data_IF_344220902187
#
_entry.id   IF_344220902187
#
_cell.length_a   1.000
_cell.length_b   1.000
_cell.length_c   1.000
_cell.angle_alpha   90.00
_cell.angle_beta   90.00
_cell.angle_gamma   90.00
#
_symmetry.space_group_name_H-M   'P 1'
#
loop_
_entity.id
_entity.type
_entity.pdbx_description
1 polymer ?
#
# COMPACT_ATOMS: atom_id res chain seq x y z
N UNK A 1 -18.51 -9.51 -39.56
CA UNK A 1 -18.62 -10.57 -38.83
C UNK A 1 -18.72 -9.90 -37.16
N UNK A 2 -19.87 -9.77 -36.90
CA UNK A 2 -19.78 -9.69 -35.65
C UNK A 2 -18.87 -9.98 -34.22
N UNK A 3 -18.29 -9.58 -33.90
CA UNK A 3 -17.21 -10.79 -33.20
C UNK A 3 -18.45 -10.88 -31.68
N UNK A 4 -18.16 -11.98 -30.99
CA UNK A 4 -19.51 -12.30 -29.92
C UNK A 4 -18.91 -11.54 -29.22
N UNK A 5 -19.67 -10.83 -27.85
CA UNK A 5 -19.29 -10.11 -26.74
C UNK A 5 -18.18 -10.92 -25.88
N UNK A 6 -18.37 -12.15 -25.65
CA UNK A 6 -17.24 -12.97 -24.88
C UNK A 6 -16.01 -13.17 -25.55
N UNK A 7 -15.61 -13.07 -26.64
CA UNK A 7 -14.35 -13.20 -27.71
C UNK A 7 -14.10 -12.08 -27.18
N UNK A 8 -14.76 -10.71 -27.64
CA UNK A 8 -14.35 -9.59 -27.25
C UNK A 8 -13.39 -9.32 -26.18
N UNK A 9 -14.34 -9.75 -25.02
CA UNK A 9 -13.98 -9.78 -23.32
C UNK A 9 -12.73 -10.53 -23.18
N UNK A 10 -12.37 -11.85 -23.71
CA UNK A 10 -11.24 -12.44 -23.83
C UNK A 10 -9.89 -12.10 -23.91
N UNK A 11 -10.46 -10.78 -25.62
CA UNK A 11 -9.06 -10.69 -25.77
C UNK A 11 -8.89 -9.11 -25.15
N UNK A 12 -9.44 -8.58 -24.29
CA UNK A 12 -9.42 -7.64 -23.69
C UNK A 12 -8.45 -8.24 -22.02
N UNK A 13 -8.66 -9.33 -21.55
CA UNK A 13 -8.29 -10.05 -20.54
C UNK A 13 -6.66 -10.81 -21.24
N UNK A 14 -6.63 -11.11 -22.19
CA UNK A 14 -5.27 -11.54 -22.98
C UNK A 14 -4.66 -10.79 -23.09
N UNK A 15 -4.80 -9.28 -23.50
CA UNK A 15 -4.21 -7.94 -23.67
C UNK A 15 -3.37 -7.43 -22.50
N UNK A 16 -4.53 -7.72 -21.11
CA UNK A 16 -3.72 -7.25 -20.49
C UNK A 16 -2.70 -7.82 -19.34
N UNK A 17 -1.39 -6.45 -18.98
CA UNK A 17 -0.49 -7.50 -18.13
C UNK A 17 -0.92 -7.76 -16.65
N UNK A 18 -0.36 -8.84 -16.77
CA UNK A 18 -0.36 -9.98 -15.40
C UNK A 18 -0.30 -9.27 -13.94
N UNK A 19 1.05 -8.08 -13.99
CA UNK A 19 1.31 -7.56 -13.15
C UNK A 19 0.32 -6.38 -12.73
N UNK A 20 -0.53 -6.35 -13.47
CA UNK A 20 -1.58 -4.78 -13.28
C UNK A 20 -2.92 -5.59 -12.86
N UNK A 21 -3.62 -4.81 -11.73
CA UNK A 21 -5.19 -5.41 -11.44
C UNK A 21 -6.13 -4.80 -12.97
N UNK A 22 -7.15 -5.83 -13.07
CA UNK A 22 -7.84 -5.23 -14.00
C UNK A 22 -8.83 -4.98 -13.43
N UNK A 23 -9.80 -3.74 -13.61
CA UNK A 23 -10.61 -3.02 -13.45
C UNK A 23 -11.75 -3.45 -14.13
N UNK A 24 -13.34 -3.81 -13.31
CA UNK A 24 -14.55 -4.34 -13.90
C UNK A 24 -14.82 -2.81 -14.99
N UNK A 25 -14.67 -1.87 -14.66
CA UNK A 25 -14.54 -0.20 -15.12
C UNK A 25 -13.78 -0.29 -16.56
N UNK A 26 -13.02 -0.61 -16.31
CA UNK A 26 -11.74 -0.56 -17.63
C UNK A 26 -12.77 -1.56 -18.77
N UNK A 27 -12.86 -3.05 -17.88
CA UNK A 27 -13.14 -4.01 -19.03
C UNK A 27 -14.39 -3.44 -19.43
N UNK A 28 -15.24 -2.67 -18.91
CA UNK A 28 -16.90 -2.65 -19.74
C UNK A 28 -16.27 -1.38 -20.09
N UNK A 29 -15.75 -0.14 -20.58
CA UNK A 29 -15.39 0.89 -20.72
C UNK A 29 -14.72 0.60 -22.39
N UNK A 30 -14.01 -0.82 -22.47
CA UNK A 30 -12.99 -0.71 -23.46
C UNK A 30 -13.92 -1.79 -24.03
N UNK A 31 -15.12 -2.66 -23.43
CA UNK A 31 -16.14 -3.58 -24.25
C UNK A 31 -16.74 -2.45 -25.31
N UNK A 32 -17.55 -2.01 -24.12
CA UNK A 32 -18.31 -0.95 -24.56
C UNK A 32 -17.82 -0.01 -26.34
N UNK A 33 -16.31 0.48 -26.18
CA UNK A 33 -15.64 1.06 -27.56
C UNK A 33 -15.36 -0.27 -28.57
N UNK A 34 -15.14 -0.57 -27.98
CA UNK A 34 -15.15 -1.98 -29.40
C UNK A 34 -15.99 -2.64 -30.15
N UNK A 35 -17.32 -2.66 -29.35
CA UNK A 35 -18.52 -3.11 -29.84
C UNK A 35 -19.50 -2.03 -29.77
N UNK A 36 -19.23 -1.00 -30.18
CA UNK A 36 -20.41 -0.30 -29.92
C UNK A 36 -21.81 0.24 -29.23
N UNK A 37 -21.41 -0.55 -28.49
CA UNK A 37 -22.82 -1.23 -27.70
C UNK A 37 -22.45 -0.39 -26.19
N UNK A 38 -23.57 0.22 -25.54
CA UNK A 38 -23.52 1.23 -24.16
C UNK A 38 -23.01 0.65 -23.19
N UNK A 39 -22.52 1.14 -22.28
CA UNK A 39 -21.59 0.42 -20.34
C UNK A 39 -22.64 -0.64 -20.23
N UNK A 40 -24.69 -0.04 -19.99
CA UNK A 40 -24.71 -0.65 -19.11
C UNK A 40 -25.55 -1.71 -19.85
N UNK A 41 -25.57 -2.13 -21.18
CA UNK A 41 -25.96 -3.65 -21.75
C UNK A 41 -24.41 -4.62 -21.80
N UNK A 42 -23.11 -4.00 -21.61
CA UNK A 42 -22.32 -4.92 -22.36
C UNK A 42 -21.81 -5.20 -19.84
N UNK A 43 -22.28 -4.13 -19.17
CA UNK A 43 -21.98 -4.59 -17.85
C UNK A 43 -22.29 -6.26 -17.48
N UNK A 44 -23.56 -6.47 -17.49
CA UNK A 44 -23.93 -7.79 -16.74
C UNK A 44 -22.98 -9.10 -17.97
N UNK A 45 -22.82 -8.92 -18.61
CA UNK A 45 -21.77 -10.32 -19.62
C UNK A 45 -20.71 -9.87 -19.21
N UNK A 46 -20.02 -8.78 -19.14
CA UNK A 46 -18.50 -8.48 -18.40
C UNK A 46 -18.35 -9.07 -16.80
N UNK A 47 -19.28 -9.20 -15.89
CA UNK A 47 -19.80 -9.78 -14.51
C UNK A 47 -19.66 -10.86 -14.91
N UNK A 48 -20.29 -11.32 -15.80
CA UNK A 48 -21.13 -13.05 -15.47
C UNK A 48 -19.73 -13.82 -16.31
N UNK A 49 -18.84 -13.23 -17.18
CA UNK A 49 -17.78 -13.53 -18.29
C UNK A 49 -16.41 -13.47 -16.67
N UNK A 50 -16.03 -12.47 -16.02
CA UNK A 50 -15.07 -12.34 -15.34
C UNK A 50 -15.59 -13.41 -14.13
N UNK A 51 -16.81 -13.27 -13.59
CA UNK A 51 -16.87 -14.50 -12.40
C UNK A 51 -16.69 -15.59 -13.22
N UNK A 52 -17.17 -16.51 -14.45
CA UNK A 52 -16.52 -17.61 -14.77
C UNK A 52 -15.16 -17.69 -15.10
N UNK A 53 -14.62 -16.91 -15.52
CA UNK A 53 -13.08 -16.73 -15.36
C UNK A 53 -12.42 -16.74 -13.90
N UNK A 54 -13.00 -16.43 -12.85
CA UNK A 54 -12.21 -16.48 -11.47
C UNK A 54 -13.06 -18.46 -11.01
N UNK A 55 -14.04 -18.90 -11.63
CA UNK A 55 -14.31 -20.11 -11.77
C UNK A 55 -13.19 -21.37 -12.06
N UNK A 56 -12.40 -20.48 -13.02
CA UNK A 56 -11.74 -21.90 -13.81
C UNK A 56 -10.50 -20.87 -13.62
N UNK A 57 -9.80 -20.73 -12.56
CA UNK A 57 -8.52 -19.66 -12.24
C UNK A 57 -7.81 -19.27 -13.06
N UNK A 58 -8.63 -18.86 -14.27
CA UNK A 58 -7.74 -17.66 -14.70
C UNK A 58 -7.20 -16.41 -14.64
N UNK A 59 -8.87 -15.98 -13.98
CA UNK A 59 -8.27 -14.52 -13.05
C UNK A 59 -8.87 -14.88 -11.23
N UNK A 60 -8.09 -14.21 -10.38
CA UNK A 60 -8.46 -14.11 -9.06
C UNK A 60 -9.10 -13.05 -8.91
N UNK A 61 -10.51 -12.90 -8.23
CA UNK A 61 -10.80 -12.00 -7.52
C UNK A 61 -10.24 -11.05 -6.36
N UNK A 62 -9.85 -9.60 -6.35
CA UNK A 62 -8.79 -9.05 -4.96
C UNK A 62 -9.99 -8.72 -4.16
N UNK A 63 -11.15 -7.93 -4.71
CA UNK A 63 -12.17 -7.35 -4.59
C UNK A 63 -13.16 -7.31 -5.39
N UNK A 64 -14.45 -6.13 -5.54
CA UNK A 64 -15.50 -6.16 -5.75
C UNK A 64 -15.21 -5.51 -7.02
N UNK A 65 -15.28 -5.94 -8.33
CA UNK A 65 -15.14 -5.40 -9.36
C UNK A 65 -13.14 -5.34 -10.01
N UNK A 66 -11.95 -5.91 -9.21
CA UNK A 66 -11.25 -5.73 -9.46
C UNK A 66 -10.60 -7.29 -9.59
N UNK A 67 -9.60 -7.82 -10.37
CA UNK A 67 -9.00 -9.15 -10.65
C UNK A 67 -7.95 -9.01 -11.27
N UNK A 68 -7.00 -9.72 -11.12
CA UNK A 68 -5.60 -10.33 -11.44
C UNK A 68 -5.64 -11.26 -12.08
N UNK A 69 -4.47 -11.52 -13.18
CA UNK A 69 -4.77 -12.95 -14.01
C UNK A 69 -3.08 -13.73 -13.16
N UNK A 70 -4.05 -14.78 -13.43
CA UNK A 70 -3.56 -15.37 -12.72
C UNK A 70 -2.23 -16.27 -14.03
N UNK A 71 -1.10 -16.51 -13.66
CA UNK A 71 0.13 -17.31 -14.30
C UNK A 71 0.27 -18.66 -13.74
N UNK A 72 0.94 -19.28 -14.48
CA UNK A 72 1.59 -20.88 -14.01
C UNK A 72 3.05 -20.53 -13.21
N UNK A 73 2.85 -20.70 -11.58
CA UNK A 73 3.87 -20.70 -10.96
C UNK A 73 4.41 -22.27 -10.45
N UNK A 74 5.56 -22.40 -10.23
CA UNK A 74 6.32 -23.64 -9.87
C UNK A 74 5.23 -24.68 -8.70
N UNK A 75 4.60 -24.17 -8.18
CA UNK A 75 3.33 -24.41 -7.31
C UNK A 75 1.65 -24.34 -7.47
N UNK A 76 1.90 -24.30 -8.78
CA UNK A 76 0.58 -24.12 -9.35
C UNK A 76 0.11 -22.55 -9.43
N UNK A 77 -1.42 -22.60 -10.16
CA UNK A 77 -1.00 -20.99 -10.32
C UNK A 77 -1.38 -20.38 -8.94
N UNK A 78 -0.35 -18.93 -9.42
CA UNK A 78 -0.63 -17.88 -9.19
C UNK A 78 -0.97 -16.70 -9.47
N UNK A 79 -0.85 -15.38 -8.29
CA UNK A 79 -1.24 -13.55 -9.23
C UNK A 79 0.70 -13.47 -9.14
N UNK A 80 0.83 -12.22 -10.13
CA UNK A 80 2.36 -11.76 -10.39
C UNK A 80 2.45 -10.95 -9.08
N UNK A 81 1.33 -10.19 -8.93
CA UNK A 81 0.98 -8.99 -7.31
C UNK A 81 0.29 -10.22 -6.21
N UNK A 82 0.56 -9.98 -5.40
CA UNK A 82 -0.63 -10.69 -4.57
C UNK A 82 -1.68 -9.76 -3.63
N UNK A 83 -2.49 -10.25 -2.94
CA UNK A 83 -3.66 -9.54 -2.50
C UNK A 83 -3.02 -8.18 -1.23
N UNK A 84 -1.82 -8.57 -0.51
CA UNK A 84 -0.86 -7.85 0.31
C UNK A 84 -0.46 -6.73 -0.48
N UNK A 85 0.11 -6.78 -1.50
CA UNK A 85 0.83 -5.70 -2.32
C UNK A 85 -0.44 -4.72 -3.00
N UNK A 86 -1.07 -5.60 -3.30
CA UNK A 86 -2.65 -4.74 -4.05
C UNK A 86 -2.81 -3.99 -3.05
N UNK A 87 -3.16 -4.48 -1.77
CA UNK A 87 -4.11 -3.69 -0.65
C UNK A 87 -2.84 -2.50 -0.06
N UNK A 88 -1.60 -2.93 -0.04
CA UNK A 88 -0.22 -2.04 0.68
C UNK A 88 0.01 -0.82 -0.70
N UNK A 89 -0.31 -0.99 -1.69
CA UNK A 89 0.08 -0.03 -2.79
C UNK A 89 -0.97 1.13 -2.43
N UNK A 90 -2.36 0.80 -2.39
CA UNK A 90 -3.64 1.78 -2.19
C UNK A 90 -3.81 2.57 -1.18
N UNK A 91 -3.04 1.46 0.17
CA UNK A 91 -2.83 2.50 1.52
C UNK A 91 -1.72 3.50 1.58
N UNK A 92 -0.68 2.87 0.66
CA UNK A 92 0.34 3.89 0.60
C UNK A 92 0.24 5.27 -0.26
N UNK A 93 -0.96 4.92 -1.47
CA UNK A 93 -0.89 6.43 -2.41
C UNK A 93 -1.96 6.54 -2.56
N UNK A 94 -2.58 7.34 -3.38
CA UNK A 94 -4.31 7.75 -3.77
C UNK A 94 -3.76 8.62 -4.40
N UNK A 95 -4.51 8.63 -5.64
CA UNK A 95 -4.44 10.04 -7.07
C UNK A 95 -2.81 9.98 -6.81
N UNK A 96 -2.18 9.49 -6.97
CA UNK A 96 -0.39 10.04 -6.95
C UNK A 96 -0.09 10.16 -5.88
N UNK A 97 -0.64 10.96 -5.18
CA UNK A 97 0.00 11.30 -3.89
C UNK A 97 -0.21 10.44 -2.45
N UNK A 98 1.30 10.27 -1.49
CA UNK A 98 1.18 9.55 -0.51
C UNK A 98 0.28 9.71 0.45
N UNK A 99 -0.74 8.99 0.90
CA UNK A 99 -1.72 9.11 2.42
C UNK A 99 -1.37 7.82 3.05
N UNK A 100 -0.22 7.24 3.21
CA UNK A 100 0.33 6.28 4.16
C UNK A 100 1.71 6.28 4.21
N UNK A 101 2.11 5.59 5.36
CA UNK A 101 3.62 4.59 5.20
C UNK A 101 3.50 3.64 6.14
N UNK A 102 5.16 3.11 6.25
CA UNK A 102 5.19 1.99 6.95
C UNK A 102 5.51 2.50 8.21
N UNK A 103 4.91 1.65 9.36
CA UNK A 103 5.46 2.31 10.67
C UNK A 103 5.29 0.54 11.42
N UNK A 104 5.28 0.95 13.41
CA UNK A 104 5.78 -0.10 14.34
C UNK A 104 6.72 -0.69 14.11
N UNK A 105 6.60 -1.94 13.72
CA UNK A 105 7.08 -3.04 13.79
C UNK A 105 8.01 -3.47 12.50
N UNK A 106 7.34 -3.36 11.31
CA UNK A 106 7.97 -3.06 9.95
C UNK A 106 9.07 -1.76 9.58
N UNK A 107 8.72 -0.82 10.54
CA UNK A 107 9.27 0.68 10.11
C UNK A 107 10.28 0.18 11.32
N UNK A 108 10.34 -0.40 12.26
CA UNK A 108 11.65 -0.36 12.83
C UNK A 108 12.56 -1.49 12.63
N UNK A 109 12.18 -2.80 11.92
CA UNK A 109 13.16 -3.86 11.10
C UNK A 109 13.98 -3.08 9.59
N UNK A 110 13.10 -2.53 8.79
CA UNK A 110 13.07 -1.50 7.70
C UNK A 110 14.37 -0.51 7.81
N UNK A 111 14.37 0.42 8.96
CA UNK A 111 15.54 0.90 9.23
C UNK A 111 16.84 0.45 10.23
N UNK A 112 16.50 -1.02 10.40
CA UNK A 112 17.97 -1.63 11.58
C UNK A 112 17.55 -1.35 12.53
N UNK A 113 16.83 -0.82 13.25
CA UNK A 113 16.14 -0.53 14.62
C UNK A 113 15.86 -1.85 15.64
N UNK A 114 15.17 -3.14 14.78
CA UNK A 114 14.79 -4.04 15.43
C UNK A 114 15.44 -5.18 14.12
N UNK A 115 16.02 -6.21 14.81
CA UNK A 115 15.98 -7.81 14.16
C UNK A 115 14.85 -8.57 13.53
N UNK A 116 13.79 -8.31 14.22
CA UNK A 116 12.58 -9.31 14.55
C UNK A 116 11.73 -8.81 13.27
N UNK A 117 11.33 -9.92 12.44
CA UNK A 117 10.28 -9.76 11.34
C UNK A 117 9.25 -10.12 11.75
N UNK A 118 7.82 -8.85 11.42
CA UNK A 118 6.73 -8.97 12.07
C UNK A 118 6.29 -9.94 11.02
N UNK A 119 5.19 -10.40 11.97
CA UNK A 119 3.91 -11.47 10.95
C UNK A 119 2.72 -10.26 10.17
N UNK A 120 2.70 -9.30 10.70
CA UNK A 120 1.71 -8.54 9.42
C UNK A 120 2.59 -7.11 9.31
N UNK A 121 2.57 -6.75 8.23
CA UNK A 121 3.57 -5.15 7.63
C UNK A 121 2.19 -4.35 8.10
N UNK A 122 3.08 -3.48 9.08
CA UNK A 122 2.29 -1.99 10.29
C UNK A 122 2.54 -1.21 8.71
N UNK A 123 0.84 -0.25 8.49
CA UNK A 123 0.80 1.09 7.68
C UNK A 123 0.31 1.71 8.99
N UNK A 124 0.33 2.75 8.73
CA UNK A 124 -0.12 4.37 9.27
C UNK A 124 -0.69 4.72 7.81
N UNK A 125 -2.13 4.79 7.56
CA UNK A 125 -3.04 5.91 6.22
C UNK A 125 -4.09 6.43 6.90
N UNK A 126 -4.42 7.57 5.91
CA UNK A 126 -5.57 8.15 6.45
C UNK A 126 -6.65 7.53 6.17
N UNK A 127 -6.49 6.72 5.59
CA UNK A 127 -7.71 5.49 5.40
C UNK A 127 -7.46 4.30 6.30
N UNK A 128 -7.30 4.45 7.70
CA UNK A 128 -7.27 3.69 9.01
C UNK A 128 -8.31 2.86 9.15
N UNK A 129 -9.43 3.27 8.62
CA UNK A 129 -10.58 2.85 8.80
C UNK A 129 -11.24 1.17 8.19
N UNK A 130 -10.47 1.74 7.23
CA UNK A 130 -11.46 0.32 6.11
C UNK A 130 -10.77 -0.99 6.87
N UNK A 131 -11.94 -1.66 6.13
CA UNK A 131 -12.42 -2.91 6.64
C UNK A 131 -11.18 -3.46 4.95
N UNK A 132 -10.11 -4.59 5.83
CA UNK A 132 -9.32 -5.17 4.66
C UNK A 132 -10.04 -6.72 4.94
N UNK A 133 -9.87 -7.32 3.84
CA UNK A 133 -10.10 -8.67 3.62
C UNK A 133 -9.33 -9.85 5.20
N UNK A 134 -10.19 -10.73 5.09
CA UNK A 134 -9.51 -11.61 6.43
C UNK A 134 -8.34 -12.18 6.37
N UNK A 135 -7.63 -12.38 4.91
CA UNK A 135 -6.65 -12.78 4.91
C UNK A 135 -5.32 -12.18 4.73
N UNK A 136 -5.73 -10.62 4.36
CA UNK A 136 -4.72 -10.07 4.38
C UNK A 136 -3.42 -9.90 5.45
N UNK A 137 -2.06 -9.64 5.25
CA UNK A 137 -1.29 -9.86 6.39
C UNK A 137 -1.06 -8.43 6.76
N UNK A 138 -1.88 -7.47 6.87
CA UNK A 138 -1.51 -5.93 6.86
C UNK A 138 -2.61 -5.89 8.01
N UNK A 139 -1.40 -4.39 9.01
CA UNK A 139 -2.46 -4.08 10.47
C UNK A 139 -2.15 -2.39 10.13
N UNK A 140 -3.05 -2.09 10.09
CA UNK A 140 -3.50 -0.52 10.00
C UNK A 140 -3.10 -0.20 11.32
N UNK A 141 -2.93 1.42 10.98
CA UNK A 141 -2.72 2.26 11.95
C UNK A 141 -3.22 3.52 11.59
N UNK A 142 -3.92 4.30 12.42
CA UNK A 142 -3.98 5.80 12.12
C UNK A 142 -2.77 6.44 12.70
N UNK A 143 -2.38 7.54 11.42
CA UNK A 143 -1.54 7.87 11.62
C UNK A 143 -1.38 9.43 12.69
N UNK A 144 -0.03 9.82 13.15
CA UNK A 144 -0.25 11.08 14.36
C UNK A 144 -0.67 12.57 13.72
N UNK A 145 -1.01 13.03 12.34
CA UNK A 145 -1.54 13.19 11.69
C UNK A 145 -2.13 12.91 10.53
N UNK A 146 -2.87 13.69 9.82
CA UNK A 146 -3.74 13.44 8.34
C UNK A 146 -2.16 13.63 7.31
N UNK A 147 -1.54 12.87 6.45
CA UNK A 147 -0.44 12.80 5.57
C UNK A 147 -0.51 13.04 4.11
N UNK A 148 0.06 13.73 3.45
CA UNK A 148 0.38 14.15 1.81
C UNK A 148 2.16 14.43 1.77
N UNK A 149 1.94 14.39 0.18
CA UNK A 149 3.64 14.79 -0.11
C UNK A 149 4.25 15.62 0.49
N UNK A 150 3.98 16.79 1.04
CA UNK A 150 4.34 17.60 1.47
C UNK A 150 4.70 17.40 3.17
N UNK A 151 4.48 16.53 4.01
CA UNK A 151 4.56 15.70 5.26
C UNK A 151 4.56 14.53 5.81
N UNK A 152 4.56 13.28 4.79
CA UNK A 152 4.65 11.69 5.08
C UNK A 152 5.83 11.63 5.61
N UNK A 153 7.03 12.16 4.88
CA UNK A 153 8.69 11.85 5.95
C UNK A 153 8.68 11.77 7.47
N UNK A 154 8.03 13.38 7.61
CA UNK A 154 8.08 13.98 8.60
C UNK A 154 7.50 13.35 9.88
N UNK A 155 5.68 12.96 9.42
CA UNK A 155 5.18 12.46 10.20
C UNK A 155 5.78 10.39 10.25
N UNK A 156 6.18 10.41 9.77
CA UNK A 156 6.63 8.79 9.52
C UNK A 156 7.85 8.53 10.50
N UNK A 157 8.84 9.43 10.49
CA UNK A 157 10.25 9.65 11.07
C UNK A 157 9.28 9.90 12.89
N UNK A 158 8.57 10.86 13.25
CA UNK A 158 8.01 10.99 14.50
C UNK A 158 7.43 9.91 14.76
N UNK A 159 6.63 9.31 14.46
CA UNK A 159 5.74 7.97 14.43
C UNK A 159 6.94 6.67 14.61
N UNK A 160 7.97 6.80 13.95
CA UNK A 160 9.15 5.65 14.17
C UNK A 160 9.86 6.21 15.63
N UNK A 161 9.76 7.43 15.87
CA UNK A 161 10.84 7.61 17.43
C UNK A 161 9.69 7.31 18.18
N UNK A 162 8.26 7.13 18.09
CA UNK A 162 6.99 6.89 19.14
C UNK A 162 7.57 5.32 19.06
N UNK A 163 7.74 4.91 17.91
CA UNK A 163 7.93 3.36 17.93
C UNK A 163 8.65 2.83 19.01
N UNK A 164 9.80 3.00 19.24
CA UNK A 164 11.13 2.55 19.48
C UNK A 164 11.03 2.21 21.01
N UNK A 165 9.71 3.11 21.80
CA UNK A 165 9.22 2.76 23.05
C UNK A 165 8.41 1.87 23.24
N UNK A 166 7.77 1.63 22.35
CA UNK A 166 6.65 0.37 22.19
C UNK A 166 6.80 -1.00 21.99
N UNK A 167 8.16 -1.05 20.99
CA UNK A 167 8.51 -2.63 20.22
C UNK A 167 9.73 -2.63 20.75
N UNK A 168 10.26 -4.31 20.84
CA UNK A 168 11.73 -4.64 20.74
C UNK A 168 12.79 -3.48 19.68
N UNK A 169 13.56 -3.17 20.51
CA UNK A 169 14.65 -2.64 19.50
C UNK A 169 16.35 -3.33 20.32
N UNK A 170 17.04 -4.17 19.48
CA UNK A 170 18.65 -4.52 19.61
C UNK A 170 19.37 -4.16 18.89
N UNK A 171 19.12 -2.95 18.29
CA UNK A 171 20.36 -2.16 17.36
C UNK A 171 21.00 -1.64 18.79
N UNK A 172 22.68 -1.60 18.32
CA UNK A 172 23.11 -1.01 18.89
C UNK A 172 23.58 0.36 18.88
N UNK A 173 22.81 1.09 18.20
CA UNK A 173 23.36 2.52 18.40
C UNK A 173 21.75 3.44 17.92
N UNK A 174 20.96 3.27 18.31
CA UNK A 174 19.59 3.46 17.49
C UNK A 174 19.43 4.91 17.84
N UNK A 175 20.18 5.73 18.37
CA UNK A 175 19.95 7.34 18.27
C UNK A 175 21.33 7.61 16.86
N UNK A 176 22.23 6.95 16.41
CA UNK A 176 22.90 7.46 15.11
C UNK A 176 22.00 7.15 14.24
N UNK A 177 21.00 6.07 14.10
CA UNK A 177 20.19 5.31 13.05
C UNK A 177 19.29 6.28 12.86
N UNK A 178 18.88 7.17 13.76
CA UNK A 178 17.77 8.16 13.43
C UNK A 178 18.83 9.29 12.75
N UNK A 179 20.04 9.70 13.44
CA UNK A 179 21.03 10.67 12.68
C UNK A 179 20.79 10.85 10.96
N UNK A 180 21.23 9.65 10.97
CA UNK A 180 21.15 9.04 9.52
C UNK A 180 19.68 9.20 9.08
N UNK A 181 18.82 8.91 9.58
CA UNK A 181 17.71 9.05 8.44
C UNK A 181 17.28 10.18 8.22
N UNK A 182 17.56 11.32 9.30
CA UNK A 182 17.30 12.60 9.01
C UNK A 182 17.94 13.19 8.18
N UNK A 183 19.61 12.88 7.92
CA UNK A 183 20.05 13.45 6.72
C UNK A 183 20.12 12.37 5.78
N UNK A 184 19.26 10.95 5.23
CA UNK A 184 18.78 10.05 4.24
C UNK A 184 17.77 11.03 3.39
N UNK A 185 16.55 11.34 4.51
CA UNK A 185 15.40 11.52 3.94
C UNK A 185 15.60 12.92 3.83
N UNK A 186 16.57 14.13 4.12
CA UNK A 186 16.52 15.24 4.25
C UNK A 186 15.34 16.32 4.76
N UNK A 187 15.52 15.81 5.95
CA UNK A 187 14.26 16.64 6.73
C UNK A 187 14.95 17.51 7.26
N UNK A 188 14.28 18.54 7.08
CA UNK A 188 14.78 19.86 8.05
C UNK A 188 14.37 20.03 9.55
N UNK A 189 15.57 20.62 10.35
CA UNK A 189 15.10 20.12 11.86
C UNK A 189 14.75 20.90 12.70
N UNK A 190 14.35 22.06 11.78
CA UNK A 190 13.36 23.17 12.25
C UNK A 190 12.05 22.75 12.02
N UNK A 191 11.75 22.35 11.01
CA UNK A 191 10.12 21.60 10.86
C UNK A 191 9.98 20.09 11.00
N UNK A 192 10.91 19.50 11.62
CA UNK A 192 10.56 18.20 12.46
C UNK A 192 10.72 18.67 13.80
N UNK A 193 11.24 19.77 14.66
CA UNK A 193 10.82 20.36 15.85
C UNK A 193 9.16 20.86 16.43
N UNK A 194 9.01 21.68 15.32
CA UNK A 194 7.87 22.07 15.03
C UNK A 194 7.09 21.12 14.81
N UNK A 195 6.93 20.09 14.00
CA UNK A 195 6.04 19.20 13.92
C UNK A 195 5.95 18.47 15.08
N UNK A 196 6.60 18.21 15.92
CA UNK A 196 6.20 17.38 17.21
C UNK A 196 5.93 17.91 18.56
N UNK A 197 6.16 19.22 18.14
CA UNK A 197 5.53 20.65 19.34
C UNK A 197 4.17 20.25 19.38
N UNK A 198 3.30 20.61 17.61
CA UNK A 198 2.12 20.14 17.22
C UNK A 198 1.56 18.84 17.72
N UNK A 199 2.02 17.94 17.08
CA UNK A 199 1.43 16.75 17.35
C UNK A 199 1.83 15.08 18.21
N UNK A 200 3.25 15.68 18.72
CA UNK A 200 3.89 15.04 19.52
C UNK A 200 3.55 15.04 21.00
N UNK A 201 4.39 14.26 21.82
CA UNK A 201 4.37 14.43 23.64
C UNK A 201 5.62 15.18 23.62
N UNK A 202 5.59 15.53 25.37
CA UNK A 202 7.05 16.53 25.93
C UNK A 202 7.34 15.16 25.43
N UNK A 203 7.41 13.95 26.32
CA UNK A 203 8.63 12.99 25.75
C UNK A 203 9.28 12.63 24.51
N UNK A 204 8.23 12.66 23.29
CA UNK A 204 9.08 12.38 22.22
C UNK A 204 10.11 14.14 21.74
N UNK A 205 9.51 14.61 22.16
CA UNK A 205 10.03 16.36 22.13
C UNK A 205 11.57 16.17 22.42
N UNK A 206 11.62 15.64 24.36
CA UNK A 206 12.95 15.50 24.31
C UNK A 206 13.79 14.08 23.87
N UNK A 207 13.53 13.42 23.49
CA UNK A 207 13.79 12.55 22.94
C UNK A 207 14.27 12.97 21.03
N UNK A 208 13.83 13.17 20.30
CA UNK A 208 13.77 14.58 19.10
C UNK A 208 15.17 15.24 19.34
N UNK A 209 15.05 16.28 20.53
CA UNK A 209 16.09 17.45 20.97
C UNK A 209 17.44 16.72 20.91
N UNK A 210 17.84 15.43 21.59
CA UNK A 210 19.00 14.68 21.71
C UNK A 210 19.27 14.11 20.21
N UNK A 211 18.67 13.91 19.17
CA UNK A 211 18.70 13.22 18.33
C UNK A 211 19.07 14.42 17.05
N UNK A 212 18.64 15.64 17.11
CA UNK A 212 18.73 16.78 16.52
C UNK A 212 20.43 17.55 16.79
N UNK A 213 20.66 17.41 18.38
CA UNK A 213 21.81 18.26 18.68
C UNK A 213 22.89 17.05 18.57
N UNK A 214 22.59 15.55 18.27
CA UNK A 214 23.48 14.71 17.48
C UNK A 214 23.94 14.74 16.16
N UNK A 215 23.19 15.43 15.60
CA UNK A 215 23.33 16.07 13.93
C UNK A 215 24.51 16.96 14.08
N UNK A 216 25.83 16.57 13.31
CA UNK A 216 26.67 17.02 13.02
C UNK A 216 26.58 18.53 12.14
#
# INVERSE_FOLDING_TARGET
>A
MEKSLTEALREIVEEHQASEPLFLSTVISSLSERTGLPPSRVSSIAKANLSGMTRKDVLRRFERGVYMKTVDGVFGKTTRMTQNQYWLSRLLVANGSPIGYLTGPTALNNTGLSTMLPAARHIATNRYRIRLPKNTQLALHKPLTSVDAGNVRYVQFLHLLQAVRRYHVDAENPTLIFVRLVQQLDLNPLRLESMCQEIGTKRMLRDLMEILHAVP
#
